data_IF_485785637860
#
_entry.id   IF_485785637860
#
_cell.length_a   1.000
_cell.length_b   1.000
_cell.length_c   1.000
_cell.angle_alpha   90.00
_cell.angle_beta   90.00
_cell.angle_gamma   90.00
#
_symmetry.space_group_name_H-M   'P 1'
#
loop_
_entity.id
_entity.type
_entity.pdbx_description
1 polymer ?
#
# COMPACT_ATOMS: atom_id res chain seq x y z
N UNK A 1 -4.03 -15.57 -15.79
CA UNK A 1 -3.41 -15.15 -14.64
C UNK A 1 -2.84 -15.65 -13.93
N UNK A 2 -1.91 -15.52 -13.43
CA UNK A 2 -0.80 -15.65 -12.57
C UNK A 2 -1.14 -15.24 -10.59
N UNK A 3 -1.23 -16.05 -9.94
CA UNK A 3 -1.54 -15.86 -8.36
C UNK A 3 -0.39 -14.93 -7.98
N UNK A 4 -0.67 -13.55 -7.27
CA UNK A 4 0.47 -12.88 -6.89
C UNK A 4 1.17 -13.12 -5.83
N UNK A 5 0.51 -13.91 -4.76
CA UNK A 5 1.13 -14.65 -3.65
C UNK A 5 1.80 -15.55 -3.68
N UNK A 6 1.93 -16.57 -4.68
CA UNK A 6 2.07 -18.01 -4.96
C UNK A 6 2.44 -18.55 -6.40
N UNK A 7 1.96 -17.70 -7.16
CA UNK A 7 2.34 -17.90 -8.42
C UNK A 7 1.61 -18.74 -9.38
N UNK A 8 0.70 -18.81 -8.45
CA UNK A 8 -0.20 -20.70 -9.60
C UNK A 8 -0.80 -20.04 -10.14
N UNK A 9 -1.18 -20.68 -11.64
CA UNK A 9 -1.94 -20.66 -12.25
C UNK A 9 -3.61 -20.05 -11.84
N UNK A 10 -4.52 -19.21 -12.51
CA UNK A 10 -5.44 -18.56 -11.60
C UNK A 10 -6.40 -18.24 -13.18
N UNK A 11 -7.80 -19.06 -13.25
CA UNK A 11 -8.61 -19.18 -14.15
C UNK A 11 -9.89 -17.74 -14.10
N UNK A 12 -9.89 -16.82 -14.38
CA UNK A 12 -10.52 -15.91 -14.50
C UNK A 12 -12.18 -16.14 -14.75
N UNK A 13 -12.85 -15.82 -13.72
CA UNK A 13 -14.12 -16.07 -13.79
C UNK A 13 -14.68 -14.84 -13.80
N UNK A 14 -15.41 -14.78 -15.54
CA UNK A 14 -16.00 -12.87 -15.96
C UNK A 14 -16.94 -12.39 -14.71
N UNK A 15 -17.81 -13.39 -13.95
CA UNK A 15 -18.83 -12.97 -13.12
C UNK A 15 -18.75 -13.22 -11.77
N UNK A 16 -17.30 -12.55 -11.13
CA UNK A 16 -17.28 -12.42 -9.88
C UNK A 16 -16.32 -11.64 -9.92
N UNK A 17 -16.77 -10.49 -8.48
CA UNK A 17 -16.18 -9.26 -7.89
C UNK A 17 -14.53 -9.77 -7.47
N UNK A 18 -14.43 -10.72 -7.48
CA UNK A 18 -13.06 -11.21 -7.13
C UNK A 18 -12.59 -12.57 -7.12
N UNK A 19 -10.96 -12.79 -7.11
CA UNK A 19 -10.42 -14.54 -7.52
C UNK A 19 -10.16 -14.64 -6.64
N UNK A 20 -10.38 -15.80 -6.05
CA UNK A 20 -9.85 -16.97 -4.94
C UNK A 20 -8.77 -18.12 -5.66
N UNK A 21 -7.52 -17.93 -5.01
CA UNK A 21 -6.44 -18.45 -5.43
C UNK A 21 -7.07 -20.07 -5.27
N UNK A 22 -6.90 -21.23 -5.52
CA UNK A 22 -7.21 -22.74 -5.08
C UNK A 22 -6.19 -23.26 -4.66
N UNK A 23 -4.75 -22.89 -4.91
CA UNK A 23 -3.32 -23.24 -4.11
C UNK A 23 -3.27 -22.44 -2.82
N UNK A 24 -3.12 -21.21 -2.80
CA UNK A 24 -2.77 -20.58 -1.22
C UNK A 24 -4.28 -19.81 -0.54
N UNK A 25 -5.38 -19.79 -1.33
CA UNK A 25 -6.53 -19.75 -0.81
C UNK A 25 -6.73 -17.95 -0.75
N UNK A 26 -5.72 -17.53 -1.37
CA UNK A 26 -5.66 -15.62 -1.63
C UNK A 26 -6.96 -15.45 -2.10
N UNK A 27 -7.86 -14.29 -1.99
CA UNK A 27 -8.49 -13.83 -2.57
C UNK A 27 -8.07 -12.19 -2.92
N UNK A 28 -8.44 -12.30 -4.69
CA UNK A 28 -8.01 -10.73 -5.20
C UNK A 28 -9.01 -10.33 -6.01
N UNK A 29 -9.17 -9.15 -6.06
CA UNK A 29 -10.02 -8.22 -6.65
C UNK A 29 -9.44 -7.38 -7.55
N UNK A 30 -9.43 -7.73 -8.84
CA UNK A 30 -9.08 -7.33 -9.99
C UNK A 30 -9.61 -6.04 -10.53
N UNK A 31 -8.61 -5.16 -10.19
CA UNK A 31 -9.26 -3.75 -11.00
C UNK A 31 -9.33 -3.01 -9.64
N UNK A 32 -9.37 -2.28 -8.74
CA UNK A 32 -9.58 -0.78 -8.17
C UNK A 32 -8.80 -1.36 -6.73
N UNK A 33 -7.56 -1.61 -6.81
CA UNK A 33 -6.79 -1.15 -5.86
C UNK A 33 -6.63 0.46 -6.11
N UNK A 34 -7.15 1.52 -6.24
CA UNK A 34 -6.80 2.63 -6.29
C UNK A 34 -7.25 3.23 -4.63
N UNK A 35 -6.15 3.25 -4.25
CA UNK A 35 -5.84 4.02 -2.78
C UNK A 35 -6.73 5.15 -2.62
N UNK A 36 -7.69 5.15 -3.82
CA UNK A 36 -8.30 7.12 -3.78
C UNK A 36 -7.43 8.41 -4.36
N UNK A 37 -6.31 8.06 -4.50
CA UNK A 37 -4.94 9.14 -4.77
C UNK A 37 -5.52 10.21 -6.06
N UNK A 38 -5.51 11.18 -5.73
CA UNK A 38 -5.36 12.27 -6.53
C UNK A 38 -4.60 13.03 -6.35
N UNK A 39 -3.98 13.14 -8.26
CA UNK A 39 -2.71 13.81 -8.79
C UNK A 39 -3.19 14.98 -9.07
N UNK A 40 -2.47 15.83 -8.65
CA UNK A 40 -2.72 17.72 -8.91
C UNK A 40 -2.12 17.61 -10.46
N UNK A 41 -3.19 17.63 -11.31
CA UNK A 41 -3.01 17.84 -12.70
C UNK A 41 -2.90 19.69 -12.95
N UNK A 42 -2.55 20.56 -11.68
CA UNK A 42 -2.12 22.18 -12.27
C UNK A 42 -0.78 22.15 -12.85
N UNK A 43 -0.64 22.80 -13.65
CA UNK A 43 1.09 22.60 -13.73
C UNK A 43 1.81 24.13 -13.39
N UNK A 44 0.82 24.79 -12.49
CA UNK A 44 1.62 25.50 -11.41
C UNK A 44 2.01 25.02 -9.77
N UNK A 45 0.90 24.06 -10.00
CA UNK A 45 0.91 23.10 -8.34
C UNK A 45 2.16 22.24 -8.66
N UNK A 46 2.34 21.88 -9.88
CA UNK A 46 2.75 20.89 -10.77
C UNK A 46 4.40 21.22 -10.61
N UNK A 47 4.77 22.75 -10.90
CA UNK A 47 5.95 23.11 -10.83
C UNK A 47 6.75 23.86 -9.32
N UNK A 48 5.91 23.63 -8.44
CA UNK A 48 6.22 23.95 -7.21
C UNK A 48 6.40 22.62 -6.62
N UNK A 49 6.11 21.22 -7.00
CA UNK A 49 5.86 20.53 -6.19
C UNK A 49 6.72 19.17 -6.58
N UNK A 50 7.23 19.30 -7.16
CA UNK A 50 8.46 18.03 -7.49
C UNK A 50 9.63 19.11 -6.80
N UNK A 51 9.80 18.01 -5.84
CA UNK A 51 11.16 17.59 -5.46
C UNK A 51 11.92 17.43 -6.53
N UNK A 52 12.16 17.70 -7.78
CA UNK A 52 13.21 16.69 -8.59
C UNK A 52 14.18 15.70 -7.79
N UNK A 53 14.67 15.69 -6.70
CA UNK A 53 15.42 14.97 -6.43
C UNK A 53 15.23 13.67 -5.53
N UNK A 54 13.72 13.78 -5.47
CA UNK A 54 12.56 12.53 -4.75
C UNK A 54 11.96 11.55 -5.18
N UNK A 55 13.47 10.56 -5.75
CA UNK A 55 13.01 9.63 -6.65
C UNK A 55 12.10 8.38 -6.78
N UNK A 56 11.40 7.08 -7.12
CA UNK A 56 10.52 6.13 -6.38
C UNK A 56 11.45 5.41 -5.81
N UNK A 57 11.84 4.89 -4.67
CA UNK A 57 12.50 3.93 -3.93
C UNK A 57 12.51 2.48 -4.92
N UNK A 58 11.46 1.96 -5.95
CA UNK A 58 11.28 0.85 -6.45
C UNK A 58 11.46 1.38 -7.79
N UNK A 59 10.90 2.09 -8.72
CA UNK A 59 11.04 2.45 -10.14
C UNK A 59 12.09 3.43 -10.68
N UNK A 60 12.91 4.37 -9.41
CA UNK A 60 13.87 5.10 -9.58
C UNK A 60 13.28 6.51 -10.80
N UNK A 61 12.22 6.64 -11.22
CA UNK A 61 11.30 7.78 -11.06
C UNK A 61 11.03 8.94 -10.70
N UNK A 62 10.81 9.95 -10.72
CA UNK A 62 10.87 11.19 -10.34
C UNK A 62 9.31 11.08 -9.89
N UNK A 63 8.98 11.25 -8.17
CA UNK A 63 7.81 10.95 -7.47
C UNK A 63 6.85 12.58 -7.88
N UNK A 64 5.72 12.57 -8.04
CA UNK A 64 4.76 13.47 -8.17
C UNK A 64 4.27 13.76 -6.43
N UNK A 65 3.68 15.02 -6.55
CA UNK A 65 2.70 15.28 -5.66
C UNK A 65 1.90 14.66 -5.69
N UNK A 66 0.52 14.32 -4.64
CA UNK A 66 -0.40 13.50 -4.89
C UNK A 66 -1.38 13.95 -3.66
N UNK A 67 -2.46 13.63 -3.38
CA UNK A 67 -3.31 13.72 -2.21
C UNK A 67 -4.24 12.65 -1.68
N UNK A 68 -4.52 12.14 -0.45
CA UNK A 68 -6.25 11.49 -0.36
C UNK A 68 -6.45 12.35 1.17
N UNK A 69 -7.83 12.74 0.34
CA UNK A 69 -8.90 13.59 1.26
C UNK A 69 -8.03 14.52 1.18
N UNK A 70 -7.28 15.36 0.54
CA UNK A 70 -6.41 16.65 0.66
C UNK A 70 -5.03 16.32 1.78
N UNK A 71 -4.97 15.31 2.43
CA UNK A 71 -3.56 14.58 2.67
C UNK A 71 -2.19 14.20 1.58
N UNK A 72 -1.34 15.63 2.22
CA UNK A 72 -0.27 15.60 0.85
C UNK A 72 0.41 14.12 1.47
N UNK A 73 0.89 13.91 -0.31
CA UNK A 73 1.58 12.72 -0.29
C UNK A 73 2.76 12.72 -1.70
N UNK A 74 3.61 11.72 -1.90
CA UNK A 74 4.47 11.57 -3.06
C UNK A 74 3.98 10.33 -3.49
N UNK A 75 3.74 10.49 -4.60
CA UNK A 75 2.77 9.09 -5.37
C UNK A 75 3.93 9.03 -6.74
N UNK A 76 4.19 7.41 -7.09
CA UNK A 76 4.41 6.91 -8.09
C UNK A 76 3.58 6.88 -9.50
N UNK A 77 4.16 7.31 -10.42
CA UNK A 77 2.86 7.36 -11.74
C UNK A 77 3.08 5.66 -12.03
N UNK A 78 4.29 5.18 -11.94
CA UNK A 78 4.83 3.79 -12.54
C UNK A 78 4.53 2.64 -11.66
N UNK A 79 4.32 2.72 -10.64
CA UNK A 79 4.47 1.32 -9.26
C UNK A 79 3.26 1.57 -8.86
N UNK A 80 2.53 3.00 -8.46
CA UNK A 80 1.32 3.18 -7.75
C UNK A 80 1.82 3.63 -6.32
N UNK A 81 3.43 3.23 -5.82
CA UNK A 81 3.55 3.69 -4.37
C UNK A 81 3.53 4.81 -3.73
N UNK A 82 3.04 4.83 -2.58
CA UNK A 82 3.03 6.15 -1.71
C UNK A 82 4.30 5.90 -1.08
N UNK A 83 4.76 7.40 -0.96
CA UNK A 83 5.49 8.28 -0.13
C UNK A 83 5.28 9.52 0.93
N UNK A 84 5.06 9.14 2.00
CA UNK A 84 4.48 10.20 2.84
C UNK A 84 5.24 10.31 4.51
N UNK A 85 4.98 11.45 5.17
CA UNK A 85 5.36 11.69 6.51
C UNK A 85 4.64 10.56 7.23
N UNK A 86 5.22 9.70 8.10
CA UNK A 86 4.67 8.59 9.30
C UNK A 86 3.65 9.16 10.15
N UNK A 87 3.51 10.31 10.47
CA UNK A 87 2.72 10.83 11.24
C UNK A 87 1.23 10.94 11.00
N UNK A 88 1.23 11.19 9.40
CA UNK A 88 -0.17 11.28 8.46
C UNK A 88 -0.69 9.63 8.42
N UNK A 89 -0.41 9.09 8.76
CA UNK A 89 -0.45 7.55 8.26
C UNK A 89 -2.24 7.50 9.26
N UNK A 90 -2.28 7.41 10.00
CA UNK A 90 -3.60 7.51 10.97
C UNK A 90 -4.67 8.24 10.05
N UNK A 91 -4.07 9.24 9.96
CA UNK A 91 -5.54 10.04 9.11
C UNK A 91 -5.48 9.79 8.09
N UNK A 92 -4.43 9.06 7.28
CA UNK A 92 -4.86 8.54 5.48
C UNK A 92 -5.59 6.79 5.98
N UNK A 93 -5.82 6.21 7.11
CA UNK A 93 -6.60 5.00 7.55
C UNK A 93 -7.50 5.60 7.87
N UNK A 94 -7.71 6.49 8.21
CA UNK A 94 -9.31 7.33 8.71
C UNK A 94 -9.97 7.47 7.39
N UNK A 95 -9.59 8.31 6.49
CA UNK A 95 -9.82 8.52 5.33
C UNK A 95 -10.28 7.19 4.41
N UNK A 96 -9.50 6.68 4.17
CA UNK A 96 -9.95 5.38 3.45
C UNK A 96 -10.44 4.13 3.72
N UNK A 97 -11.03 4.44 5.43
CA UNK A 97 -11.88 3.40 6.07
C UNK A 97 -13.37 4.52 5.72
N UNK A 98 -13.26 5.75 6.16
CA UNK A 98 -14.79 6.45 5.78
C UNK A 98 -15.30 6.42 4.49
N UNK A 99 -14.20 6.43 3.17
CA UNK A 99 -14.69 6.19 1.55
C UNK A 99 -14.99 4.87 1.75
N UNK A 100 -14.78 3.68 1.85
CA UNK A 100 -15.06 2.41 1.53
C UNK A 100 -15.95 1.74 2.86
N UNK A 101 -17.18 0.98 2.17
CA UNK A 101 -17.83 0.47 3.39
C UNK A 101 -17.30 -1.08 2.93
N UNK A 102 -16.33 -1.59 2.40
CA UNK A 102 -16.26 -3.02 2.27
C UNK A 102 -15.44 -3.52 3.13
N UNK A 103 -15.59 -5.14 3.79
CA UNK A 103 -15.29 -5.55 4.94
C UNK A 103 -13.81 -6.24 4.71
N UNK A 104 -13.34 -6.35 5.79
CA UNK A 104 -11.40 -6.90 5.94
C UNK A 104 -11.56 -7.46 5.56
N UNK A 105 -10.72 -7.65 4.57
CA UNK A 105 -9.42 -8.50 3.28
C UNK A 105 -8.31 -8.84 3.95
N UNK A 106 -8.28 -10.35 4.44
CA UNK A 106 -6.52 -10.84 4.93
C UNK A 106 -5.97 -10.78 3.78
N UNK A 107 -4.87 -10.01 3.42
CA UNK A 107 -4.17 -11.04 2.01
C UNK A 107 -2.75 -11.24 2.38
N UNK A 108 -2.51 -12.64 2.84
CA UNK A 108 -0.80 -13.08 3.08
C UNK A 108 -0.39 -11.90 2.83
N UNK A 109 1.15 -12.30 3.39
CA UNK A 109 1.87 -10.79 2.95
C UNK A 109 2.59 -11.57 1.70
N UNK A 110 3.27 -10.39 0.77
CA UNK A 110 4.23 -10.40 -0.17
C UNK A 110 5.71 -11.20 0.99
N UNK A 111 6.02 -12.07 0.72
CA UNK A 111 7.46 -12.58 1.16
C UNK A 111 8.58 -11.84 0.42
N UNK A 112 8.22 -11.95 -1.07
CA UNK A 112 9.28 -10.62 -1.61
C UNK A 112 9.01 -9.10 -0.91
N UNK A 113 9.11 -8.52 -0.35
CA UNK A 113 8.84 -7.28 0.21
C UNK A 113 10.13 -7.92 1.48
N UNK A 114 9.95 -8.72 2.17
CA UNK A 114 11.05 -8.92 3.10
C UNK A 114 12.33 -8.93 2.78
N UNK A 115 12.38 -9.40 0.69
CA UNK A 115 13.65 -9.57 0.19
C UNK A 115 14.36 -8.50 -0.16
N UNK A 116 13.61 -7.26 -0.66
CA UNK A 116 13.93 -6.13 -1.50
C UNK A 116 14.91 -5.11 -0.10
N UNK A 117 15.40 -4.03 -0.66
CA UNK A 117 16.20 -3.21 0.12
C UNK A 117 15.93 -1.83 -0.38
N UNK A 118 15.52 -1.30 0.45
CA UNK A 118 15.22 -0.03 -0.75
C UNK A 118 15.87 1.34 -0.01
N UNK A 119 15.90 2.05 -0.59
CA UNK A 119 16.86 3.05 -0.02
C UNK A 119 15.52 4.66 -0.28
N UNK A 120 15.92 5.39 1.19
CA UNK A 120 15.18 6.26 1.40
C UNK A 120 15.36 7.32 0.39
N UNK A 121 14.49 7.95 -0.24
CA UNK A 121 14.99 9.14 -1.56
C UNK A 121 15.32 10.21 -0.66
N UNK A 122 14.78 10.79 0.73
CA UNK A 122 15.36 11.73 1.27
C UNK A 122 16.69 11.84 1.60
N UNK A 123 17.27 11.09 2.08
CA UNK A 123 18.55 10.66 2.60
C UNK A 123 19.73 9.41 1.95
N UNK A 124 19.08 8.84 0.95
CA UNK A 124 19.96 7.65 0.56
C UNK A 124 20.10 6.40 1.72
N UNK A 125 19.90 6.92 3.34
CA UNK A 125 19.32 5.40 3.58
C UNK A 125 19.23 4.36 3.17
N UNK A 126 19.11 3.04 4.23
CA UNK A 126 18.37 2.32 3.45
C UNK A 126 17.34 2.34 4.67
N UNK A 127 16.35 2.33 4.08
CA UNK A 127 15.06 1.84 4.78
C UNK A 127 14.58 0.63 5.72
N UNK A 128 14.01 0.55 6.40
CA UNK A 128 13.59 -0.50 7.82
C UNK A 128 12.65 -1.29 7.06
N UNK A 129 12.53 -2.62 6.92
CA UNK A 129 11.31 -3.03 6.07
C UNK A 129 10.96 -4.15 7.29
N UNK A 130 9.65 -4.28 7.76
CA UNK A 130 9.37 -4.62 8.54
C UNK A 130 7.48 -4.60 8.48
N UNK A 131 6.91 -5.34 9.12
CA UNK A 131 5.50 -5.84 9.41
C UNK A 131 4.89 -4.51 10.25
N UNK A 132 3.85 -4.53 9.54
CA UNK A 132 2.62 -2.84 9.56
C UNK A 132 2.80 -3.49 11.50
N UNK A 133 2.54 -2.83 12.11
CA UNK A 133 2.66 -3.09 13.87
C UNK A 133 0.62 -3.07 14.06
N UNK A 134 0.27 -2.63 13.43
CA UNK A 134 -1.13 -3.05 13.23
C UNK A 134 -1.89 -4.59 12.53
N UNK A 135 -3.05 -4.94 12.53
CA UNK A 135 -3.66 -5.92 11.74
C UNK A 135 -3.32 -5.68 10.09
N UNK A 136 -3.47 -6.79 9.55
CA UNK A 136 -3.47 -7.25 8.36
C UNK A 136 -2.05 -7.96 7.54
N UNK A 137 -0.83 -8.03 8.42
CA UNK A 137 0.38 -8.60 7.64
C UNK A 137 1.04 -7.89 6.46
N UNK A 138 0.40 -6.65 6.62
CA UNK A 138 1.10 -5.72 5.65
C UNK A 138 2.68 -5.42 6.03
N UNK A 139 3.48 -5.36 5.18
CA UNK A 139 4.92 -4.92 4.89
C UNK A 139 5.15 -3.97 4.23
N UNK A 140 5.71 -3.05 5.52
CA UNK A 140 6.43 -1.78 5.33
C UNK A 140 7.58 -1.40 5.59
N UNK A 141 7.78 -0.19 4.55
CA UNK A 141 9.07 0.43 4.62
C UNK A 141 9.41 1.64 4.56
N UNK A 142 10.44 2.02 6.11
CA UNK A 142 9.86 3.22 6.63
C UNK A 142 11.60 3.73 6.72
N UNK A 143 11.69 4.68 7.16
CA UNK A 143 12.87 5.78 7.12
C UNK A 143 12.87 6.56 8.60
N UNK A 144 13.09 6.12 9.54
CA UNK A 144 13.39 6.96 10.81
C UNK A 144 13.82 7.87 10.90
N UNK A 145 15.14 8.24 10.25
CA UNK A 145 15.90 9.40 10.52
C UNK A 145 15.40 10.32 9.52
N UNK A 146 14.26 10.36 8.69
CA UNK A 146 13.48 11.18 7.67
C UNK A 146 11.95 11.23 8.23
N UNK A 147 11.80 10.26 8.99
CA UNK A 147 10.21 9.93 9.44
C UNK A 147 9.21 9.82 8.18
N UNK A 148 9.73 9.11 6.87
CA UNK A 148 8.72 8.74 5.94
C UNK A 148 8.55 7.29 6.07
N UNK A 149 7.63 6.90 5.62
CA UNK A 149 6.94 6.01 5.45
C UNK A 149 6.86 5.50 3.37
N UNK A 150 7.16 4.53 3.24
CA UNK A 150 6.98 4.05 2.10
C UNK A 150 5.67 2.73 2.12
N UNK A 151 4.63 2.86 0.93
CA UNK A 151 3.90 1.93 0.85
C UNK A 151 3.69 1.47 -1.04
N UNK A 152 3.62 0.23 -1.20
CA UNK A 152 3.23 -0.50 -2.61
C UNK A 152 1.68 0.01 -2.42
N UNK A 153 1.28 -0.23 -3.80
CA UNK A 153 0.19 -0.38 -4.37
C UNK A 153 -1.20 -0.41 -3.41
N UNK A 154 -1.94 -0.57 -3.01
CA UNK A 154 -3.01 -1.23 -2.32
C UNK A 154 -2.77 -1.29 -1.13
N UNK A 155 -1.25 -0.98 -0.19
CA UNK A 155 -0.96 -1.68 0.77
C UNK A 155 -1.55 -0.86 2.00
N UNK A 156 -2.10 0.35 1.50
CA UNK A 156 -2.80 1.15 2.31
C UNK A 156 -4.52 0.80 2.36
N UNK A 157 -5.00 0.34 1.49
CA UNK A 157 -5.89 0.20 1.83
C UNK A 157 -6.32 -1.31 2.18
N UNK A 158 -5.75 -2.33 2.06
CA UNK A 158 -5.37 -3.37 2.88
C UNK A 158 -4.91 -3.26 4.77
N UNK A 159 -4.24 -2.09 5.01
CA UNK A 159 -3.65 -1.67 5.93
C UNK A 159 -5.16 -1.19 7.03
N UNK A 160 -5.93 -0.17 5.67
CA UNK A 160 -7.25 0.29 6.45
C UNK A 160 -8.35 -0.72 6.73
N UNK A 161 -8.48 -1.95 5.89
CA UNK A 161 -9.30 -2.57 5.74
C UNK A 161 -9.03 -3.74 6.89
N UNK A 162 -8.22 -4.20 6.81
CA UNK A 162 -7.54 -4.99 8.64
C UNK A 162 -8.43 -5.15 9.32
N UNK A 163 -8.99 -6.49 9.79
CA UNK A 163 -9.50 -6.68 10.61
C UNK A 163 -9.03 -5.86 12.28
N UNK A 164 -9.49 -5.89 13.22
CA UNK A 164 -9.17 -5.46 14.43
C UNK A 164 -9.06 -6.36 15.33
N UNK A 165 -8.02 -6.50 15.89
CA UNK A 165 -7.58 -7.63 16.87
C UNK A 165 -8.51 -8.09 17.98
N UNK A 166 -9.50 -7.12 17.76
CA UNK A 166 -10.83 -7.79 18.76
C UNK A 166 -11.67 -7.99 18.03
N UNK A 167 -11.85 -8.41 16.64
CA UNK A 167 -12.55 -9.31 16.11
C UNK A 167 -11.78 -10.46 15.56
N UNK A 168 -10.57 -11.10 16.02
CA UNK A 168 -10.33 -12.73 16.25
C UNK A 168 -10.81 -13.20 17.27
N UNK A 169 -12.36 -13.89 17.05
CA UNK A 169 -12.26 -14.89 18.15
C UNK A 169 -11.55 -15.96 18.36
N UNK A 170 -10.92 -16.23 19.87
CA UNK A 170 -10.33 -16.82 20.30
C UNK A 170 -10.83 -18.48 19.84
N UNK A 171 -10.18 -19.19 18.61
CA UNK A 171 -10.66 -20.39 18.66
C UNK A 171 -11.08 -21.51 20.18
N UNK A 172 -12.15 -21.62 20.34
CA UNK A 172 -12.39 -22.09 21.40
C UNK A 172 -12.01 -23.83 21.10
N UNK A 173 -10.75 -23.76 21.81
CA UNK A 173 -10.50 -25.45 22.10
C UNK A 173 -11.23 -25.99 23.42
N UNK A 174 -11.98 -26.55 23.55
CA UNK A 174 -12.66 -27.36 24.35
C UNK A 174 -12.86 -28.90 23.50
#
# INVERSE_FOLDING_TARGET
MNCPSCGAPIALRPDTEGYKCEYCHTVFYPGEEDDGVQVSNDPAEQADQTDPSLACPVCSVPLVKASIAKIPLLYCKECHGLLFPMQVLQDLLDEVRSATHEGAVQSPPDRGDLKRTLRCPRCNQRMDTHFYAGPGNVIVDSCDGCSLLWLDRGELTRIAHAPDESSVEEPNWA
#
